data_IF_231607154337
#
_entry.id   IF_231607154337
#
_cell.length_a   1.000
_cell.length_b   1.000
_cell.length_c   1.000
_cell.angle_alpha   90.00
_cell.angle_beta   90.00
_cell.angle_gamma   90.00
#
_symmetry.space_group_name_H-M   'P 1'
#
loop_
_entity.id
_entity.type
_entity.pdbx_description
1 polymer ?
#
# COMPACT_ATOMS: atom_id res chain seq x y z
N UNK A 1 -21.40 -7.34 3.65
CA UNK A 1 -20.29 -8.31 4.14
C UNK A 1 -20.35 -7.66 5.41
N UNK A 2 -19.61 -8.90 6.41
CA UNK A 2 -19.02 -8.65 7.76
C UNK A 2 -17.82 -8.60 7.94
N UNK A 3 -17.33 -7.26 9.08
CA UNK A 3 -16.38 -7.63 9.64
C UNK A 3 -16.10 -8.09 10.55
N UNK A 4 -14.43 -8.74 10.90
CA UNK A 4 -13.10 -8.43 9.93
C UNK A 4 -13.65 -9.35 8.47
N UNK A 5 -12.84 -8.38 7.70
CA UNK A 5 -12.95 -8.81 6.02
C UNK A 5 -11.16 -9.03 5.64
N UNK A 6 -10.89 -10.11 4.88
CA UNK A 6 -9.50 -9.64 4.11
C UNK A 6 -9.88 -9.63 2.79
N UNK A 7 -9.55 -9.14 2.19
CA UNK A 7 -9.02 -8.51 0.59
C UNK A 7 -8.05 -8.64 -0.13
N UNK A 8 -7.53 -9.06 -0.99
CA UNK A 8 -6.35 -9.45 -1.80
C UNK A 8 -6.25 -7.73 -2.26
N UNK A 9 -5.03 -7.43 -2.28
CA UNK A 9 -4.79 -6.36 -3.09
C UNK A 9 -3.57 -6.22 -3.74
N UNK A 10 -3.07 -5.48 -5.06
CA UNK A 10 -2.20 -5.27 -6.09
C UNK A 10 -1.61 -4.34 -5.95
N UNK A 11 -0.75 -4.22 -5.02
CA UNK A 11 0.38 -2.49 -5.18
C UNK A 11 1.24 -2.58 -6.19
N UNK A 12 0.82 -1.58 -7.18
CA UNK A 12 1.82 -1.52 -8.28
C UNK A 12 2.33 0.00 -8.23
N UNK A 13 3.57 -0.25 -8.72
CA UNK A 13 5.12 0.45 -7.86
C UNK A 13 5.45 1.11 -9.41
N UNK A 14 6.01 2.21 -9.47
CA UNK A 14 6.86 2.62 -10.07
C UNK A 14 7.87 3.66 -9.56
N UNK A 15 9.04 3.00 -9.67
CA UNK A 15 10.24 4.29 -9.18
C UNK A 15 10.74 4.87 -10.20
N UNK A 16 11.22 6.12 -10.31
CA UNK A 16 12.58 6.69 -10.87
C UNK A 16 13.48 7.41 -10.19
N UNK A 17 14.52 8.06 -10.37
CA UNK A 17 15.62 8.10 -9.53
C UNK A 17 17.18 8.15 -9.90
N UNK A 18 17.58 8.42 -8.72
CA UNK A 18 19.17 8.00 -8.86
C UNK A 18 19.29 7.15 -9.06
N UNK A 19 20.99 6.33 -9.13
CA UNK A 19 21.08 4.92 -9.86
C UNK A 19 21.62 4.22 -8.32
N UNK A 20 21.32 3.42 -7.86
CA UNK A 20 22.02 2.69 -6.87
C UNK A 20 20.79 1.78 -6.49
N UNK A 21 20.85 1.04 -5.54
CA UNK A 21 20.37 -0.14 -4.36
C UNK A 21 19.43 0.68 -3.97
N UNK A 22 17.76 -0.12 -4.00
CA UNK A 22 17.01 0.72 -3.05
C UNK A 22 15.77 -0.33 -2.23
N UNK A 23 15.19 0.65 -1.66
CA UNK A 23 14.79 -0.54 -0.67
C UNK A 23 13.17 0.04 -0.21
N UNK A 24 11.93 -0.71 -1.18
CA UNK A 24 10.97 -0.31 -1.09
C UNK A 24 10.17 -0.79 0.24
N UNK A 25 9.47 -0.02 1.09
CA UNK A 25 8.25 -0.45 2.06
C UNK A 25 7.07 -0.24 1.92
N UNK A 26 6.17 -0.58 2.42
CA UNK A 26 5.03 -1.01 2.68
C UNK A 26 4.20 -0.75 4.02
N UNK A 27 3.54 0.77 5.01
CA UNK A 27 2.53 0.41 5.76
C UNK A 27 1.47 0.07 5.67
N UNK A 28 0.31 -0.62 6.10
CA UNK A 28 -1.23 -0.69 5.84
C UNK A 28 -1.50 -0.30 7.19
N UNK A 29 -2.03 1.04 7.85
CA UNK A 29 -2.07 1.42 9.14
C UNK A 29 -4.23 1.50 8.88
N UNK A 30 -4.57 1.17 10.44
CA UNK A 30 -5.62 1.29 10.58
C UNK A 30 -6.07 2.92 10.52
N UNK A 31 -7.73 2.81 10.17
CA UNK A 31 -8.53 4.17 10.42
C UNK A 31 -7.90 5.24 10.73
N UNK A 32 -7.41 4.78 12.45
CA UNK A 32 -7.20 5.81 13.39
C UNK A 32 -5.60 6.39 13.31
N UNK A 33 -4.94 5.34 12.37
CA UNK A 33 -3.62 5.13 12.60
C UNK A 33 -2.58 5.40 13.61
N UNK A 34 -3.30 4.68 14.56
CA UNK A 34 -2.68 4.19 16.03
C UNK A 34 -1.87 2.42 16.07
N UNK A 35 -2.37 2.25 14.38
CA UNK A 35 -1.62 0.79 14.69
C UNK A 35 -2.01 0.66 13.13
N UNK A 36 -0.33 -0.52 12.91
CA UNK A 36 -0.26 -0.61 11.46
C UNK A 36 -0.96 -2.61 11.72
N UNK A 37 -1.76 -2.68 10.82
CA UNK A 37 -2.34 -3.79 10.31
C UNK A 37 -1.82 -4.65 9.04
N UNK A 38 -0.47 -4.23 8.64
CA UNK A 38 0.13 -4.95 7.57
C UNK A 38 1.28 -4.21 7.55
N UNK A 39 2.43 -4.85 7.31
CA UNK A 39 4.08 -4.44 7.26
C UNK A 39 4.66 -4.95 6.68
N UNK A 40 5.60 -4.60 5.41
CA UNK A 40 6.17 -4.85 4.44
C UNK A 40 7.77 -4.41 4.20
N UNK A 41 8.45 -4.69 5.03
CA UNK A 41 10.13 -3.76 5.11
C UNK A 41 10.86 -4.13 3.58
N UNK A 42 10.79 -3.50 3.53
CA UNK A 42 12.40 -3.99 2.42
C UNK A 42 12.44 -4.69 1.19
N UNK A 43 11.65 -4.61 0.02
CA UNK A 43 11.44 -5.07 -1.35
C UNK A 43 12.76 -4.67 -1.74
N UNK A 44 13.57 -4.85 -2.33
CA UNK A 44 14.31 -4.47 -2.69
C UNK A 44 14.66 -4.21 -4.21
N UNK A 45 15.14 -3.53 -4.80
CA UNK A 45 14.95 -3.25 -6.22
C UNK A 45 16.55 -2.16 -6.61
N UNK A 46 16.99 -2.23 -8.20
CA UNK A 46 18.14 -1.32 -8.48
C UNK A 46 18.06 -0.67 -9.75
N UNK A 47 17.91 0.75 -9.27
CA UNK A 47 17.92 1.73 -10.45
C UNK A 47 19.27 2.06 -11.26
N UNK A 48 19.40 1.89 -12.43
CA UNK A 48 20.63 2.16 -13.39
C UNK A 48 20.99 2.57 -14.04
N UNK A 49 21.84 3.38 -14.88
CA UNK A 49 21.91 4.65 -15.46
C UNK A 49 21.30 4.65 -17.29
N UNK A 50 21.55 3.09 -17.29
CA UNK A 50 21.15 2.62 -18.31
C UNK A 50 19.09 2.29 -18.48
N UNK A 51 18.99 1.77 -17.16
CA UNK A 51 17.40 1.74 -16.59
C UNK A 51 17.17 2.70 -15.66
N UNK A 52 16.80 3.73 -15.32
CA UNK A 52 16.48 4.87 -14.41
C UNK A 52 14.81 4.51 -13.88
N UNK A 53 14.12 3.55 -13.84
CA UNK A 53 13.18 3.33 -13.59
C UNK A 53 13.02 1.41 -13.28
N UNK A 54 12.24 1.33 -12.20
CA UNK A 54 11.86 0.13 -11.49
C UNK A 54 10.04 0.23 -11.63
N UNK A 55 9.99 -1.07 -12.17
CA UNK A 55 8.00 -1.44 -12.24
C UNK A 55 7.91 -2.66 -11.05
N UNK A 56 6.98 -2.65 -10.00
CA UNK A 56 6.97 -3.63 -9.51
C UNK A 56 4.96 -3.72 -8.93
N UNK A 57 4.69 -4.82 -9.01
CA UNK A 57 3.76 -5.60 -8.74
C UNK A 57 3.35 -6.32 -7.02
N UNK A 58 3.03 -6.21 -6.39
CA UNK A 58 3.03 -6.48 -5.01
C UNK A 58 1.60 -6.90 -4.52
N UNK A 59 1.18 -8.32 -4.33
CA UNK A 59 0.02 -8.67 -3.70
C UNK A 59 -0.08 -8.50 -2.28
N UNK A 60 -0.77 -7.90 -1.76
CA UNK A 60 -0.82 -8.21 -0.02
C UNK A 60 -2.65 -8.95 -0.03
N UNK A 61 -2.50 -8.92 1.25
CA UNK A 61 -4.23 -9.69 1.95
C UNK A 61 -4.37 -8.02 2.58
N UNK A 62 -4.92 -7.52 2.37
CA UNK A 62 -5.17 -6.29 3.85
C UNK A 62 -6.50 -6.46 4.21
N UNK A 63 -5.68 -7.04 5.70
CA UNK A 63 -7.03 -6.67 7.24
C UNK A 63 -8.07 -5.88 7.20
N UNK A 64 -9.47 -5.94 6.69
CA UNK A 64 -10.40 -4.70 7.00
C UNK A 64 -10.99 -5.42 8.12
N UNK A 65 -10.74 -4.46 9.49
CA UNK A 65 -11.73 -4.42 10.89
C UNK A 65 -12.80 -3.91 10.63
N UNK A 66 -13.35 -2.40 10.29
CA UNK A 66 -13.96 -1.93 10.14
C UNK A 66 -14.87 -1.12 8.91
N UNK A 67 -15.26 -0.52 8.09
CA UNK A 67 -15.47 0.98 7.50
C UNK A 67 -14.54 1.70 7.92
N UNK A 68 -14.31 3.23 6.79
CA UNK A 68 -13.39 3.88 7.39
C UNK A 68 -12.53 4.44 5.94
N UNK A 69 -11.52 5.03 6.16
CA UNK A 69 -10.19 5.44 5.56
C UNK A 69 -9.15 4.92 6.34
N UNK A 70 -8.43 3.88 5.73
CA UNK A 70 -7.38 3.25 6.14
C UNK A 70 -6.16 3.81 5.38
N UNK A 71 -4.78 3.69 5.54
CA UNK A 71 -4.13 4.43 4.94
C UNK A 71 -2.35 3.52 4.63
N UNK A 72 -2.58 3.55 3.33
CA UNK A 72 -0.82 2.77 2.57
C UNK A 72 0.01 4.29 3.18
N UNK A 73 1.33 3.93 3.94
CA UNK A 73 2.59 4.27 4.25
C UNK A 73 3.37 3.79 2.91
N UNK A 74 3.88 4.61 1.64
CA UNK A 74 5.04 4.32 1.03
C UNK A 74 6.31 4.74 1.31
N UNK A 75 7.15 3.27 1.57
CA UNK A 75 8.74 3.60 2.24
C UNK A 75 9.51 3.59 1.54
N UNK A 76 10.79 4.67 1.14
CA UNK A 76 11.83 4.17 0.46
C UNK A 76 12.91 4.15 0.95
N UNK A 77 13.98 3.61 1.21
CA UNK A 77 15.29 3.84 1.89
C UNK A 77 14.85 3.90 3.33
N UNK A 78 13.69 3.10 4.38
CA UNK A 78 13.20 3.40 5.38
C UNK A 78 12.47 4.86 5.68
N UNK A 79 12.56 5.64 4.58
CA UNK A 79 11.72 6.99 4.95
C UNK A 79 10.68 6.85 4.25
N UNK A 80 9.38 7.89 4.86
CA UNK A 80 8.32 7.86 4.12
C UNK A 80 8.09 8.83 3.31
N UNK A 81 7.58 8.56 2.04
CA UNK A 81 7.61 9.18 0.66
C UNK A 81 5.99 9.50 0.37
N UNK A 82 5.38 8.91 0.87
CA UNK A 82 3.88 9.35 1.09
C UNK A 82 2.85 8.54 1.90
N UNK A 83 1.40 9.00 1.84
CA UNK A 83 0.69 8.66 2.26
C UNK A 83 -0.81 8.48 1.65
N UNK A 84 -1.47 7.48 1.41
CA UNK A 84 -2.29 7.50 0.52
C UNK A 84 -3.63 7.10 1.34
N UNK A 85 -5.00 7.66 1.18
CA UNK A 85 -5.73 6.92 1.56
C UNK A 85 -6.28 5.98 0.70
N UNK A 86 -6.81 4.63 1.45
CA UNK A 86 -8.05 3.81 1.05
C UNK A 86 -9.34 3.67 1.75
N UNK A 87 -10.25 4.14 1.07
CA UNK A 87 -11.78 3.84 1.06
C UNK A 87 -12.41 2.52 1.31
N UNK A 88 -12.78 2.47 2.38
CA UNK A 88 -13.32 0.85 2.73
C UNK A 88 -15.03 1.04 2.96
N UNK A 89 -15.93 0.91 2.79
CA UNK A 89 -17.11 0.45 2.57
C UNK A 89 -18.11 -0.60 2.52
N UNK A 90 -19.25 -0.89 3.50
CA UNK A 90 -20.06 -2.26 2.44
C UNK A 90 -20.74 -1.55 1.76
N UNK A 91 -20.63 -2.03 0.43
CA UNK A 91 -21.60 -2.01 -0.61
C UNK A 91 -22.74 -2.30 -0.34
N UNK A 92 -23.98 -1.26 -0.13
CA UNK A 92 -25.77 -2.45 0.18
C UNK A 92 -25.69 -2.85 -0.96
N UNK A 93 -26.85 -3.94 -0.89
CA UNK A 93 -27.66 -4.42 -2.21
C UNK A 93 -28.06 -3.82 -3.23
N UNK A 94 -28.36 -2.25 -2.98
CA UNK A 94 -29.11 -1.57 -4.11
C UNK A 94 -27.53 -0.72 -4.31
N UNK A 95 -27.03 -1.40 -5.40
CA UNK A 95 -25.90 -0.76 -6.21
C UNK A 95 -25.78 0.40 -7.11
N UNK A 96 -25.96 1.75 -6.12
CA UNK A 96 -25.38 3.05 -6.44
C UNK A 96 -24.15 3.61 -5.77
N UNK A 97 -23.18 3.80 -6.70
CA UNK A 97 -22.27 4.06 -6.08
C UNK A 97 -22.98 5.40 -6.42
N UNK A 98 -22.58 6.66 -5.55
CA UNK A 98 -23.08 8.29 -5.61
C UNK A 98 -21.76 8.77 -6.11
#
# INVERSE_FOLDING_TARGET
MSYPARKRCFVVLGWYGDEGKHYFGLKFHNPDRSRILLEMSSYPFELASRRPYSNGIIQVDLPLEMEGIYWFEVLLDGESRGLFPVFVETVGTTGRLA
#
